data_IF_615487028097
#
_entry.id   IF_615487028097
#
_cell.length_a   1.000
_cell.length_b   1.000
_cell.length_c   1.000
_cell.angle_alpha   90.00
_cell.angle_beta   90.00
_cell.angle_gamma   90.00
#
_symmetry.space_group_name_H-M   'P 1'
#
loop_
_entity.id
_entity.type
_entity.pdbx_description
1 polymer ?
#
# COMPACT_ATOMS: atom_id res chain seq x y z
N UNK A 1 -31.63 7.81 -6.48
CA UNK A 1 -30.75 6.89 -6.73
C UNK A 1 -29.63 7.17 -7.00
N UNK A 2 -28.12 6.72 -5.53
CA UNK A 2 -27.28 6.93 -5.39
C UNK A 2 -26.22 5.68 -6.34
N UNK A 3 -25.55 6.10 -7.22
CA UNK A 3 -24.92 5.60 -7.70
C UNK A 3 -23.73 5.53 -7.59
N UNK A 4 -23.10 4.57 -7.03
CA UNK A 4 -21.26 4.22 -6.59
C UNK A 4 -20.67 3.81 -8.24
N UNK A 5 -19.76 4.23 -8.47
CA UNK A 5 -18.81 4.57 -9.55
C UNK A 5 -17.72 3.80 -8.93
N UNK A 6 -17.50 2.33 -9.02
CA UNK A 6 -16.40 1.70 -8.79
C UNK A 6 -14.98 1.80 -10.00
N UNK A 7 -13.93 2.48 -9.59
CA UNK A 7 -12.80 2.32 -10.35
C UNK A 7 -11.89 1.21 -9.31
N UNK A 8 -11.34 -0.08 -9.88
CA UNK A 8 -10.28 -0.63 -9.79
C UNK A 8 -9.65 -1.26 -10.88
N UNK A 9 -8.01 -0.77 -10.71
CA UNK A 9 -7.12 -1.53 -11.24
C UNK A 9 -6.93 -2.82 -11.26
N UNK A 10 -7.25 -3.79 -12.22
CA UNK A 10 -6.78 -5.50 -11.67
C UNK A 10 -5.51 -5.40 -12.55
N UNK A 11 -4.71 -4.32 -12.86
CA UNK A 11 -3.55 -4.88 -13.77
C UNK A 11 -2.28 -5.54 -13.03
N UNK A 12 -2.04 -5.14 -11.95
CA UNK A 12 -1.24 -5.36 -10.89
C UNK A 12 -1.41 -6.27 -9.14
N UNK A 13 -1.86 -7.57 -9.46
CA UNK A 13 -2.30 -7.81 -8.12
C UNK A 13 -1.18 -9.54 -7.99
N UNK A 14 -0.12 -8.72 -7.08
CA UNK A 14 0.66 -9.48 -6.50
C UNK A 14 0.42 -10.35 -5.41
N UNK A 15 0.46 -11.68 -5.36
CA UNK A 15 -0.20 -12.89 -4.19
C UNK A 15 0.30 -12.52 -2.72
N UNK A 16 1.30 -11.51 -2.58
CA UNK A 16 2.02 -11.54 -1.18
C UNK A 16 1.45 -10.16 -0.16
N UNK A 17 0.63 -9.58 -0.76
CA UNK A 17 0.37 -8.14 0.38
C UNK A 17 -0.90 -8.78 1.16
N UNK A 18 -0.44 -9.26 2.15
CA UNK A 18 -1.09 -9.65 3.43
C UNK A 18 -2.73 -8.42 3.50
N UNK A 19 -2.64 -7.39 3.39
CA UNK A 19 -3.33 -6.30 3.19
C UNK A 19 -4.82 -6.05 2.72
N UNK A 20 -5.37 -6.90 2.04
CA UNK A 20 -6.26 -6.35 1.26
C UNK A 20 -6.51 -5.74 0.16
N UNK A 21 -7.40 -5.68 -0.59
CA UNK A 21 -7.47 -4.79 -1.92
C UNK A 21 -7.90 -3.19 -0.94
N UNK A 22 -7.72 -2.23 -1.29
CA UNK A 22 -8.26 -0.90 -1.07
C UNK A 22 -8.68 -0.19 -2.91
N UNK A 23 -10.13 -0.01 -2.55
CA UNK A 23 -10.78 0.66 -3.20
C UNK A 23 -11.57 2.26 -3.31
N UNK A 24 -11.08 2.93 -4.29
CA UNK A 24 -12.01 4.32 -3.67
C UNK A 24 -12.90 4.27 -4.47
N UNK A 25 -14.20 5.21 -3.95
CA UNK A 25 -15.18 5.44 -4.09
C UNK A 25 -15.83 6.91 -4.51
N UNK A 26 -16.75 7.68 -5.24
CA UNK A 26 -17.03 8.60 -4.43
C UNK A 26 -18.39 8.42 -4.64
N UNK A 27 -19.27 8.81 -3.62
CA UNK A 27 -20.85 8.77 -3.94
C UNK A 27 -21.21 10.42 -4.11
N UNK A 28 -22.00 10.32 -5.58
CA UNK A 28 -22.33 11.50 -5.80
C UNK A 28 -23.52 12.03 -5.07
N UNK A 29 -24.24 11.19 -4.45
CA UNK A 29 -25.34 11.27 -3.68
C UNK A 29 -24.85 12.36 -1.98
N UNK A 30 -23.94 11.32 -1.73
CA UNK A 30 -23.20 11.93 -0.53
C UNK A 30 -22.00 13.22 -1.01
N UNK A 31 -21.41 13.35 -1.89
CA UNK A 31 -20.24 14.42 -2.46
C UNK A 31 -19.26 14.08 -1.57
N UNK A 32 -19.15 13.08 -1.58
CA UNK A 32 -17.95 12.11 -0.60
C UNK A 32 -17.53 11.05 -0.93
N UNK A 33 -15.56 10.98 -0.35
CA UNK A 33 -15.12 10.02 -0.84
C UNK A 33 -14.79 8.98 0.05
N UNK A 34 -15.43 7.68 -0.60
CA UNK A 34 -15.42 6.47 0.37
C UNK A 34 -14.18 5.62 -0.28
N UNK A 35 -13.30 5.51 1.08
CA UNK A 35 -12.11 4.90 0.58
C UNK A 35 -12.62 3.33 1.34
N UNK A 36 -12.74 2.00 0.20
CA UNK A 36 -13.09 0.67 1.21
C UNK A 36 -11.92 0.17 0.85
N UNK A 37 -11.43 -0.28 2.02
CA UNK A 37 -10.26 -1.63 1.97
C UNK A 37 -11.06 -2.91 2.38
N UNK A 38 -11.52 -3.76 1.33
CA UNK A 38 -11.79 -5.04 1.66
C UNK A 38 -10.42 -6.14 2.20
N UNK A 39 -10.23 -6.23 2.95
CA UNK A 39 -8.96 -7.37 3.27
C UNK A 39 -9.76 -8.58 3.03
N UNK A 40 -9.98 -8.98 1.53
CA UNK A 40 -9.97 -10.70 0.87
C UNK A 40 -9.28 -11.51 1.44
N UNK A 41 -9.51 -12.61 2.25
CA UNK A 41 -7.91 -13.61 2.04
C UNK A 41 -7.80 -14.16 0.95
N UNK A 42 -6.92 -13.58 -0.09
CA UNK A 42 -7.30 -14.24 -1.49
C UNK A 42 -6.67 -15.48 -1.84
N UNK A 43 -6.21 -16.10 -0.41
CA UNK A 43 -5.93 -17.50 -0.48
C UNK A 43 -7.08 -18.61 -0.27
N UNK A 44 -8.33 -17.79 -0.31
CA UNK A 44 -9.27 -18.70 -0.50
C UNK A 44 -9.53 -18.84 -2.24
N UNK A 45 -9.42 -18.20 -3.00
CA UNK A 45 -9.72 -17.82 -4.10
C UNK A 45 -9.07 -18.43 -5.48
N UNK A 46 -9.18 -19.63 -5.75
CA UNK A 46 -8.67 -20.31 -7.23
C UNK A 46 -8.57 -20.01 -8.43
N UNK A 47 -9.98 -19.47 -8.76
CA UNK A 47 -9.95 -18.62 -10.31
C UNK A 47 -10.25 -17.39 -9.81
N UNK A 48 -10.11 -16.62 -10.44
CA UNK A 48 -9.68 -15.05 -10.98
C UNK A 48 -11.50 -14.49 -11.50
N UNK A 49 -12.52 -15.31 -12.29
CA UNK A 49 -14.05 -15.23 -12.07
C UNK A 49 -14.58 -15.25 -10.60
N UNK A 50 -14.65 -16.55 -9.55
CA UNK A 50 -14.85 -16.29 -7.92
C UNK A 50 -14.42 -15.52 -7.62
N UNK A 51 -13.55 -14.83 -8.03
CA UNK A 51 -13.05 -13.67 -6.93
C UNK A 51 -13.44 -12.49 -7.67
N UNK A 52 -13.97 -12.15 -9.12
CA UNK A 52 -14.87 -11.21 -9.47
C UNK A 52 -16.29 -11.09 -8.92
N UNK A 53 -16.87 -12.20 -9.10
CA UNK A 53 -18.12 -12.73 -8.67
C UNK A 53 -18.13 -12.57 -6.89
N UNK A 54 -17.71 -12.78 -5.93
CA UNK A 54 -17.37 -12.25 -4.55
C UNK A 54 -17.04 -10.90 -4.53
N UNK A 55 -16.39 -9.69 -5.45
CA UNK A 55 -16.10 -8.91 -5.10
C UNK A 55 -17.63 -7.77 -5.59
N UNK A 56 -18.07 -8.58 -7.04
CA UNK A 56 -19.30 -7.75 -7.41
C UNK A 56 -20.46 -7.81 -6.22
N UNK A 57 -20.34 -8.93 -5.57
CA UNK A 57 -21.31 -9.40 -4.43
C UNK A 57 -21.36 -7.97 -3.15
N UNK A 58 -19.83 -7.92 -3.10
CA UNK A 58 -19.47 -7.25 -1.73
C UNK A 58 -19.73 -5.41 -1.61
N UNK A 59 -19.34 -5.35 -3.93
CA UNK A 59 -20.00 -4.38 -4.01
C UNK A 59 -21.40 -4.10 -3.64
N UNK A 60 -22.33 -4.87 -4.18
CA UNK A 60 -24.07 -4.71 -3.92
C UNK A 60 -24.41 -4.45 -2.48
N UNK A 61 -23.47 -5.51 -1.80
CA UNK A 61 -23.78 -5.15 -0.23
C UNK A 61 -23.87 -4.17 0.52
N UNK A 62 -22.64 -3.63 -0.10
CA UNK A 62 -22.06 -2.03 0.18
C UNK A 62 -23.19 -0.91 -0.32
N UNK A 63 -23.35 -1.23 -1.40
CA UNK A 63 -24.09 -0.24 -1.90
C UNK A 63 -26.04 -0.44 -1.69
N UNK A 64 -25.97 -1.17 -1.20
CA UNK A 64 -27.59 -1.57 -0.34
C UNK A 64 -27.27 -1.41 1.19
N UNK A 65 -26.53 -1.18 1.87
CA UNK A 65 -26.53 -0.74 3.33
C UNK A 65 -25.44 1.08 3.09
N UNK A 66 -25.46 1.42 2.30
CA UNK A 66 -24.81 2.57 2.23
C UNK A 66 -25.33 4.08 2.72
N UNK A 67 -26.69 3.83 2.88
CA UNK A 67 -27.45 4.86 3.74
C UNK A 67 -27.41 4.29 5.26
N UNK A 68 -26.85 3.59 5.75
CA UNK A 68 -26.81 2.97 7.08
C UNK A 68 -25.10 3.88 7.75
N UNK A 69 -24.77 4.67 6.75
CA UNK A 69 -22.88 5.04 7.07
C UNK A 69 -23.39 6.76 7.53
N UNK A 70 -23.08 6.93 8.70
CA UNK A 70 -23.24 8.34 9.38
C UNK A 70 -21.53 9.00 9.35
N UNK A 71 -22.20 9.74 7.77
CA UNK A 71 -20.68 10.34 7.47
C UNK A 71 -19.76 11.63 8.43
N UNK A 72 -21.13 11.84 9.36
CA UNK A 72 -20.58 13.01 10.44
C UNK A 72 -19.31 12.63 11.14
N UNK A 73 -19.34 11.34 11.29
CA UNK A 73 -18.28 10.58 12.53
C UNK A 73 -17.20 10.15 11.93
N UNK A 74 -15.91 10.98 11.87
CA UNK A 74 -14.66 11.38 11.34
C UNK A 74 -13.83 10.54 11.81
N UNK A 75 -13.93 9.53 13.20
CA UNK A 75 -13.06 8.70 14.07
C UNK A 75 -13.64 7.26 13.55
N UNK A 76 -14.80 6.95 12.79
CA UNK A 76 -15.58 5.36 12.51
C UNK A 76 -14.63 5.16 11.36
N UNK A 77 -14.89 3.26 11.81
CA UNK A 77 -14.13 2.26 10.86
C UNK A 77 -15.60 1.82 10.19
N UNK A 78 -16.04 1.78 9.10
CA UNK A 78 -17.14 0.83 8.82
C UNK A 78 -16.88 -0.28 8.20
N UNK A 79 -17.71 -1.64 9.38
CA UNK A 79 -17.16 -2.98 8.76
C UNK A 79 -18.79 -3.59 8.22
N UNK A 80 -18.39 -4.12 7.10
CA UNK A 80 -19.59 -4.99 6.52
C UNK A 80 -19.62 -6.19 7.05
N UNK A 81 -21.10 -6.06 7.54
CA UNK A 81 -21.40 -7.63 8.43
C UNK A 81 -22.34 -8.38 7.64
N UNK A 82 -22.22 -9.76 7.53
CA UNK A 82 -23.50 -10.66 7.07
C UNK A 82 -23.98 -11.54 7.88
N UNK A 83 -25.28 -10.38 8.30
CA UNK A 83 -25.90 -11.67 9.61
C UNK A 83 -27.41 -12.58 8.63
N UNK A 84 -27.93 -13.36 10.04
CA UNK A 84 -29.31 -14.02 9.07
C UNK A 84 -30.04 -13.33 8.55
N UNK A 85 -30.34 -11.86 9.07
CA UNK A 85 -30.93 -10.96 7.88
C UNK A 85 -30.51 -10.51 7.00
N UNK A 86 -29.83 -10.64 6.37
CA UNK A 86 -28.51 -9.79 5.60
C UNK A 86 -27.46 -9.35 5.86
N UNK A 87 -26.83 -8.37 4.76
CA UNK A 87 -25.50 -7.57 5.00
C UNK A 87 -25.87 -6.63 5.81
N UNK A 88 -25.12 -5.81 6.66
CA UNK A 88 -25.18 -4.38 7.23
C UNK A 88 -24.02 -3.84 7.62
N UNK A 89 -23.97 -2.71 7.67
CA UNK A 89 -22.47 -1.90 7.85
C UNK A 89 -22.93 -1.81 9.85
N UNK A 90 -21.38 -1.88 10.49
CA UNK A 90 -21.46 -1.86 11.61
C UNK A 90 -20.55 -0.44 11.92
N UNK A 91 -20.70 0.87 11.97
CA UNK A 91 -19.06 1.90 12.76
C UNK A 91 -18.74 2.11 14.21
N UNK A 92 -17.57 1.11 13.83
CA UNK A 92 -17.26 1.60 15.13
C UNK A 92 -16.10 2.68 15.29
N UNK A 93 -15.50 3.31 16.53
CA UNK A 93 -14.16 3.98 16.46
C UNK A 93 -13.23 3.05 16.24
N UNK A 94 -12.11 4.05 15.88
CA UNK A 94 -10.96 2.97 15.65
C UNK A 94 -9.46 4.23 15.98
N UNK A 95 -8.69 3.74 17.05
CA UNK A 95 -7.86 4.64 17.13
C UNK A 95 -6.88 4.02 16.14
N UNK A 96 -6.16 5.15 15.46
CA UNK A 96 -5.01 5.23 14.11
C UNK A 96 -3.48 5.34 15.07
N UNK A 97 -2.66 4.73 14.36
CA UNK A 97 -1.51 5.02 15.17
C UNK A 97 -1.19 6.45 14.94
N UNK A 98 -0.51 6.96 15.52
CA UNK A 98 -0.27 8.22 16.27
C UNK A 98 1.21 8.87 16.14
N UNK A 99 1.68 9.21 14.53
CA UNK A 99 2.91 9.39 14.49
C UNK A 99 3.39 10.54 15.27
N UNK A 100 4.93 10.25 16.14
CA UNK A 100 5.43 11.63 17.14
C UNK A 100 5.78 12.62 16.39
N UNK A 101 5.44 13.71 16.89
CA UNK A 101 5.60 14.85 16.06
C UNK A 101 6.61 15.97 16.64
N UNK A 102 8.00 15.23 17.28
CA UNK A 102 8.98 15.79 18.13
C UNK A 102 10.15 15.76 17.00
N UNK A 103 10.05 15.52 15.69
CA UNK A 103 10.57 15.56 14.22
C UNK A 103 10.45 16.16 13.05
N UNK A 104 8.89 17.10 13.32
CA UNK A 104 8.52 18.16 12.78
C UNK A 104 9.01 19.33 12.60
N UNK A 105 9.43 19.62 11.61
CA UNK A 105 10.09 21.30 10.78
C UNK A 105 9.30 22.30 9.82
N UNK A 106 8.46 21.79 9.64
CA UNK A 106 7.31 22.05 8.03
C UNK A 106 6.07 23.14 9.42
N UNK A 107 5.82 24.18 8.56
CA UNK A 107 4.06 24.27 8.85
C UNK A 107 3.20 23.18 9.51
N UNK A 108 2.49 23.72 10.10
CA UNK A 108 1.31 22.81 10.58
C UNK A 108 0.24 23.55 9.67
N UNK A 109 -0.79 22.52 9.21
CA UNK A 109 -1.51 22.86 8.31
C UNK A 109 -3.29 22.14 8.40
N UNK A 110 -4.57 22.34 8.90
CA UNK A 110 -5.03 21.92 9.00
C UNK A 110 -5.73 21.09 7.65
N UNK A 111 -5.98 20.11 7.49
CA UNK A 111 -6.85 19.29 6.73
C UNK A 111 -8.05 20.35 5.51
N UNK A 112 -8.59 20.81 6.66
CA UNK A 112 -9.93 21.37 6.38
C UNK A 112 -9.33 22.60 5.32
N UNK A 113 -8.26 23.47 5.99
CA UNK A 113 -7.71 24.56 4.77
C UNK A 113 -7.45 24.02 3.52
N UNK A 114 -7.01 22.78 3.22
CA UNK A 114 -6.73 22.39 1.70
C UNK A 114 -7.78 21.85 0.76
N UNK A 115 -8.15 22.65 -0.65
CA UNK A 115 -8.89 22.53 -0.98
C UNK A 115 -8.64 21.20 -2.22
N UNK A 116 -8.42 20.12 -2.00
CA UNK A 116 -8.51 18.58 -2.59
C UNK A 116 -9.71 18.62 -4.13
N UNK A 117 -8.59 18.54 -4.99
CA UNK A 117 -9.17 18.55 -6.02
C UNK A 117 -9.41 16.80 -6.81
N UNK A 118 -8.28 16.17 -6.46
CA UNK A 118 -8.32 14.40 -7.10
C UNK A 118 -7.62 13.89 -5.38
N UNK A 119 -8.24 12.74 -5.42
CA UNK A 119 -7.79 11.97 -4.65
C UNK A 119 -7.65 10.35 -4.65
N UNK A 120 -6.47 9.83 -4.46
CA UNK A 120 -6.22 8.36 -5.00
C UNK A 120 -5.45 7.41 -3.84
N UNK A 121 -6.10 6.68 -3.61
CA UNK A 121 -4.97 5.71 -2.44
C UNK A 121 -4.44 6.67 -1.61
N UNK A 122 -4.94 7.80 -0.84
CA UNK A 122 -4.66 8.07 0.02
C UNK A 122 -3.33 9.73 -0.25
N UNK A 123 -3.40 9.81 -1.69
CA UNK A 123 -2.59 10.72 -2.83
C UNK A 123 -3.46 11.65 -3.51
N UNK A 124 -3.26 12.69 -3.21
CA UNK A 124 -4.26 13.64 -3.88
C UNK A 124 -3.43 15.04 -4.14
N UNK A 125 -4.34 15.57 -5.26
CA UNK A 125 -3.90 16.91 -5.70
C UNK A 125 -5.02 17.87 -5.07
N UNK A 126 -4.12 18.69 -4.81
CA UNK A 126 -4.83 19.91 -3.94
C UNK A 126 -4.67 21.32 -4.50
N UNK A 127 -5.41 22.61 -4.27
CA UNK A 127 -5.02 23.96 -4.04
C UNK A 127 -4.85 24.29 -2.56
N UNK A 128 -4.17 25.09 -1.77
CA UNK A 128 -3.55 25.46 -0.83
C UNK A 128 -2.69 27.07 -1.00
N UNK A 129 -3.84 28.20 -0.54
CA UNK A 129 -3.85 29.34 -0.58
C UNK A 129 -3.46 29.80 -1.59
N UNK A 130 -4.18 29.51 -3.18
CA UNK A 130 -3.64 29.72 -4.19
C UNK A 130 -2.91 28.95 -5.02
N UNK A 131 -2.05 28.41 -4.35
CA UNK A 131 -0.64 27.34 -5.09
C UNK A 131 -1.05 26.03 -5.15
N UNK A 132 -1.19 25.39 -6.05
CA UNK A 132 -1.30 23.79 -6.46
C UNK A 132 -0.07 22.62 -5.73
N UNK A 133 -0.77 22.19 -4.94
CA UNK A 133 -0.17 20.97 -4.13
C UNK A 133 -0.01 19.53 -4.15
N UNK A 134 0.59 19.31 -3.79
CA UNK A 134 0.72 17.50 -3.84
C UNK A 134 0.10 17.12 -2.62
N UNK A 135 -0.41 16.20 -2.17
CA UNK A 135 -1.04 15.89 -0.81
C UNK A 135 -1.09 14.61 -0.36
N UNK A 136 -0.13 14.20 0.77
CA UNK A 136 -0.61 12.59 0.99
C UNK A 136 -1.38 12.22 1.91
N UNK A 137 -2.22 11.41 2.62
CA UNK A 137 -2.99 11.24 3.22
C UNK A 137 -3.61 10.10 4.01
N UNK A 138 -3.18 9.34 5.26
CA UNK A 138 -3.12 8.27 5.86
C UNK A 138 -4.25 7.93 6.19
N UNK A 139 -4.98 7.12 5.54
CA UNK A 139 -6.36 6.57 6.20
C UNK A 139 -5.68 5.10 6.96
N UNK A 140 -5.24 4.73 6.81
CA UNK A 140 -4.80 3.34 7.98
C UNK A 140 -3.32 3.35 8.84
N UNK A 141 -2.99 2.18 9.49
CA UNK A 141 -1.64 2.77 10.53
C UNK A 141 -0.84 2.50 9.43
N UNK A 142 -0.77 1.42 8.53
CA UNK A 142 0.50 1.30 7.49
C UNK A 142 0.91 3.13 6.70
N UNK A 143 -0.61 3.16 6.54
CA UNK A 143 0.00 4.40 5.35
C UNK A 143 0.59 5.82 6.03
N UNK A 144 0.02 5.63 7.87
CA UNK A 144 0.67 6.45 8.79
C UNK A 144 2.20 6.17 9.30
N UNK A 145 2.47 5.03 9.15
CA UNK A 145 3.74 4.61 9.64
C UNK A 145 4.27 5.43 8.28
N UNK A 146 3.96 5.20 7.01
CA UNK A 146 4.57 5.49 5.65
C UNK A 146 4.83 7.07 5.54
N UNK A 147 3.99 8.08 5.95
CA UNK A 147 4.07 9.30 6.60
C UNK A 147 4.74 9.36 7.41
N UNK A 148 5.35 8.85 7.95
CA UNK A 148 5.91 8.72 9.32
C UNK A 148 7.64 8.51 8.51
N UNK A 149 7.84 7.63 7.93
CA UNK A 149 9.15 7.36 7.39
C UNK A 149 9.43 8.78 6.16
N UNK A 150 8.47 8.86 5.14
CA UNK A 150 8.03 9.65 4.37
C UNK A 150 8.79 10.97 4.86
N UNK A 151 7.98 12.02 6.10
CA UNK A 151 8.41 12.58 7.18
C UNK A 151 9.86 12.97 7.15
N UNK A 152 10.69 11.43 8.04
CA UNK A 152 11.85 11.44 8.15
C UNK A 152 13.01 11.49 7.29
N UNK A 153 12.48 10.67 5.87
CA UNK A 153 13.60 10.33 4.68
C UNK A 153 13.23 12.23 4.28
N UNK A 154 12.23 13.10 3.50
CA UNK A 154 12.17 13.92 3.46
C UNK A 154 13.31 15.22 3.96
N UNK A 155 13.15 15.05 5.38
CA UNK A 155 13.90 15.58 6.27
C UNK A 155 15.28 15.83 5.96
N UNK A 156 15.71 14.25 6.08
CA UNK A 156 17.49 13.52 5.63
C UNK A 156 17.87 14.49 3.96
N UNK A 157 16.88 14.34 2.94
CA UNK A 157 17.46 14.78 1.99
C UNK A 157 16.97 16.46 1.27
N UNK A 158 16.34 16.99 2.01
CA UNK A 158 16.01 18.19 1.67
C UNK A 158 16.99 18.61 1.18
N UNK A 159 18.34 19.09 1.09
CA UNK A 159 18.98 19.55 0.83
C UNK A 159 20.06 19.08 -0.42
N UNK A 160 19.62 17.75 -1.16
CA UNK A 160 19.93 17.14 -2.28
C UNK A 160 19.11 17.58 -3.59
N UNK A 161 18.02 18.08 -2.73
CA UNK A 161 17.17 18.96 -4.13
C UNK A 161 16.96 17.42 -5.09
N UNK A 162 16.39 16.20 -4.65
CA UNK A 162 16.22 14.96 -5.69
C UNK A 162 14.75 14.25 -5.27
N UNK A 163 14.19 15.32 -4.38
CA UNK A 163 12.25 15.17 -4.17
C UNK A 163 11.72 16.51 -4.09
N UNK A 164 10.53 16.51 -4.05
CA UNK A 164 9.60 17.42 -3.57
C UNK A 164 9.58 17.67 -2.42
N UNK A 165 9.38 19.48 -2.09
CA UNK A 165 10.02 20.05 -1.15
C UNK A 165 8.81 19.66 -0.03
N UNK A 166 8.69 19.20 1.22
CA UNK A 166 7.91 19.51 1.96
C UNK A 166 7.35 20.85 2.29
N UNK A 167 6.06 21.35 2.02
CA UNK A 167 5.52 22.70 2.38
C UNK A 167 5.06 22.62 3.56
N UNK A 168 4.02 21.38 3.68
CA UNK A 168 3.65 21.47 5.28
C UNK A 168 3.40 19.82 5.89
N UNK A 169 2.89 20.03 7.22
CA UNK A 169 2.63 19.02 7.72
C UNK A 169 1.03 18.99 7.90
N UNK A 170 0.37 18.04 7.73
CA UNK A 170 -1.37 18.23 7.30
C UNK A 170 -1.85 17.67 8.51
N UNK A 171 -2.67 18.02 9.53
CA UNK A 171 -3.19 17.55 10.98
C UNK A 171 -4.57 17.83 10.33
N UNK A 172 -5.33 17.03 11.05
CA UNK A 172 -6.61 16.44 11.33
C UNK A 172 -7.13 16.80 13.07
N UNK A 173 -7.14 18.03 13.60
CA UNK A 173 -7.26 18.35 14.62
C UNK A 173 -6.23 18.20 15.23
N UNK A 174 -5.69 18.26 16.55
CA UNK A 174 -3.91 17.69 17.04
C UNK A 174 -3.28 16.28 16.49
N UNK A 175 -3.90 15.59 15.56
CA UNK A 175 -3.19 13.92 14.66
C UNK A 175 -2.63 14.89 13.66
N UNK A 176 -1.12 14.49 13.40
CA UNK A 176 -0.35 14.73 11.73
C UNK A 176 -0.95 12.91 11.11
N UNK A 177 -1.48 13.67 10.18
CA UNK A 177 -2.37 12.38 8.69
C UNK A 177 -2.22 12.80 7.85
N UNK A 178 -0.79 13.24 7.29
CA UNK A 178 -0.24 13.86 6.28
C UNK A 178 0.75 14.40 5.88
N UNK A 179 1.47 14.42 4.39
CA UNK A 179 2.32 15.77 4.21
C UNK A 179 1.79 16.60 3.19
N UNK A 180 2.37 17.55 2.87
CA UNK A 180 2.03 18.22 1.51
C UNK A 180 3.17 18.89 0.83
N UNK A 181 3.03 18.41 -0.06
CA UNK A 181 4.61 18.87 -1.18
C UNK A 181 4.41 19.79 -2.26
N UNK A 182 5.54 20.36 -2.49
CA UNK A 182 5.49 20.75 -3.91
C UNK A 182 4.42 20.03 -4.86
N UNK A 183 4.10 20.75 -6.15
CA UNK A 183 3.40 19.53 -7.23
C UNK A 183 4.00 19.17 -8.19
N UNK A 184 3.74 17.93 -8.74
CA UNK A 184 4.66 17.00 -9.69
C UNK A 184 4.15 17.59 -11.04
N UNK A 185 2.63 18.56 -10.93
CA UNK A 185 2.21 18.87 -12.44
C UNK A 185 3.24 19.13 -13.56
N UNK A 186 4.22 19.95 -13.16
CA UNK A 186 4.82 19.89 -14.26
C UNK A 186 6.06 19.26 -14.73
N UNK A 187 5.94 17.86 -13.88
CA UNK A 187 7.22 16.88 -14.54
C UNK A 187 6.72 16.21 -15.91
N UNK A 188 7.83 15.33 -15.54
CA UNK A 188 7.81 14.54 -17.43
C UNK A 188 8.23 13.45 -16.98
N UNK A 189 7.80 12.39 -17.55
CA UNK A 189 8.47 10.95 -17.59
C UNK A 189 9.62 10.96 -18.19
N UNK A 190 11.06 9.78 -17.63
CA UNK A 190 12.35 9.54 -17.61
C UNK A 190 12.61 9.25 -18.76
N UNK A 191 13.55 9.81 -19.74
CA UNK A 191 14.00 9.49 -21.46
C UNK A 191 15.26 8.94 -21.03
N UNK A 192 15.80 8.22 -22.37
CA UNK A 192 16.98 7.95 -22.36
C UNK A 192 17.84 8.40 -22.03
N UNK A 193 17.77 9.71 -22.63
CA UNK A 193 18.76 11.33 -22.91
C UNK A 193 19.36 11.82 -21.26
N UNK A 194 18.16 11.03 -20.02
CA UNK A 194 18.31 11.75 -18.64
C UNK A 194 19.24 10.55 -17.60
N UNK A 195 20.09 9.41 -18.38
CA UNK A 195 20.57 8.65 -17.86
C UNK A 195 21.83 9.03 -16.71
N UNK A 196 22.68 9.79 -17.32
CA UNK A 196 23.85 10.08 -16.50
C UNK A 196 23.44 10.83 -15.45
N UNK A 197 21.72 12.13 -15.64
CA UNK A 197 21.81 12.03 -14.31
C UNK A 197 20.83 11.65 -13.13
N UNK A 198 20.02 10.62 -14.12
CA UNK A 198 19.23 10.01 -12.71
C UNK A 198 20.35 9.02 -12.09
N UNK A 199 21.19 8.22 -13.02
CA UNK A 199 22.35 7.74 -12.29
C UNK A 199 23.20 8.51 -10.85
N UNK A 200 23.48 9.69 -11.44
CA UNK A 200 24.24 10.54 -10.60
C UNK A 200 23.53 11.12 -9.40
N UNK A 201 22.15 11.14 -9.25
CA UNK A 201 21.28 11.35 -8.42
C UNK A 201 21.01 10.07 -7.16
N UNK A 202 20.90 9.21 -7.97
CA UNK A 202 21.27 7.82 -7.06
C UNK A 202 22.17 7.79 -6.27
N UNK A 203 23.88 7.92 -7.54
CA UNK A 203 24.81 7.96 -6.45
C UNK A 203 25.23 9.25 -5.56
N UNK A 204 24.42 10.40 -5.69
CA UNK A 204 24.80 11.22 -4.12
C UNK A 204 23.66 10.43 -3.09
N UNK A 205 22.77 9.86 -3.24
CA UNK A 205 22.15 8.99 -2.42
C UNK A 205 23.11 8.06 -2.00
N UNK A 206 24.14 7.45 -2.35
CA UNK A 206 24.64 6.26 -1.40
C UNK A 206 25.66 6.60 -1.20
N UNK A 207 26.26 7.85 -2.08
CA UNK A 207 27.83 8.75 -1.09
C UNK A 207 27.19 9.43 0.25
N UNK A 208 25.72 9.51 0.86
CA UNK A 208 25.21 9.78 1.52
C UNK A 208 24.31 8.74 2.56
N UNK A 209 24.73 7.23 2.77
CA UNK A 209 24.51 6.11 3.21
C UNK A 209 23.51 6.18 2.85
N UNK A 210 22.53 6.82 1.72
CA UNK A 210 20.96 6.20 1.88
C UNK A 210 20.98 5.52 0.65
N UNK A 211 19.67 4.52 0.82
CA UNK A 211 19.38 3.66 -0.31
C UNK A 211 17.47 4.03 -0.54
N UNK A 212 17.32 4.51 -1.76
CA UNK A 212 15.95 4.13 -2.56
C UNK A 212 15.30 2.64 -3.01
N UNK A 213 14.39 2.39 -2.04
CA UNK A 213 14.00 0.71 -2.05
C UNK A 213 13.13 0.71 -3.07
N UNK A 214 12.26 2.08 -3.90
CA UNK A 214 11.24 2.00 -4.58
C UNK A 214 11.25 1.77 -6.17
N UNK A 215 12.88 1.64 -6.30
CA UNK A 215 13.01 1.80 -8.18
C UNK A 215 12.57 0.43 -8.31
N UNK A 216 12.48 -0.84 -7.75
CA UNK A 216 11.99 -2.03 -8.26
C UNK A 216 10.70 -2.07 -9.21
N UNK A 217 9.95 -0.87 -9.06
CA UNK A 217 8.74 -0.41 -10.15
C UNK A 217 9.47 1.07 -10.58
N UNK A 218 9.71 0.50 -11.70
CA UNK A 218 9.90 1.30 -12.82
C UNK A 218 9.75 3.01 -12.79
N UNK A 219 8.53 3.60 -12.21
CA UNK A 219 7.30 4.31 -11.68
C UNK A 219 7.47 5.21 -10.97
N UNK A 220 8.90 5.12 -10.19
CA UNK A 220 9.20 6.30 -8.99
C UNK A 220 10.22 7.41 -8.74
N UNK A 221 10.45 7.64 -10.23
CA UNK A 221 11.03 8.63 -10.82
C UNK A 221 10.87 9.23 -11.84
N UNK A 222 11.35 11.29 -11.75
CA UNK A 222 10.73 11.60 -12.72
C UNK A 222 11.35 12.89 -12.76
N UNK A 223 11.36 13.70 -13.46
CA UNK A 223 11.83 14.78 -14.56
C UNK A 223 11.49 16.30 -14.18
N UNK A 224 11.95 16.71 -13.49
CA UNK A 224 10.72 17.83 -13.37
C UNK A 224 11.48 19.63 -14.33
N UNK A 225 10.77 19.98 -14.46
CA UNK A 225 11.04 21.49 -15.77
C UNK A 225 12.22 21.65 -15.58
N UNK A 226 13.16 21.70 -14.71
CA UNK A 226 14.20 21.98 -14.65
C UNK A 226 15.05 21.21 -15.14
N UNK A 227 14.92 19.73 -15.32
CA UNK A 227 15.51 18.35 -15.55
C UNK A 227 16.33 18.21 -14.56
N UNK A 228 15.38 18.00 -13.35
CA UNK A 228 16.28 17.52 -11.95
C UNK A 228 15.47 15.97 -11.60
N UNK A 229 16.34 15.48 -11.14
CA UNK A 229 15.41 14.15 -11.00
C UNK A 229 14.55 14.13 -9.11
N UNK A 230 13.10 13.90 -9.92
CA UNK A 230 12.36 13.67 -8.40
C UNK A 230 11.81 12.60 -8.31
N UNK A 231 11.99 12.49 -6.82
CA UNK A 231 11.69 10.73 -6.19
C UNK A 231 10.47 10.91 -5.63
N UNK A 232 9.04 9.88 -6.01
CA UNK A 232 8.14 10.20 -5.55
C UNK A 232 7.81 9.85 -4.40
N UNK A 233 8.44 8.70 -3.76
CA UNK A 233 8.07 7.90 -3.06
C UNK A 233 9.90 7.80 -1.56
N UNK A 234 9.70 8.89 -1.17
CA UNK A 234 10.57 9.18 -0.07
C UNK A 234 10.51 8.09 1.28
N UNK A 235 9.55 7.59 1.41
CA UNK A 235 9.27 6.68 2.03
C UNK A 235 9.69 5.36 2.28
N UNK A 236 10.21 5.25 1.07
CA UNK A 236 11.39 3.68 0.69
C UNK A 236 12.88 3.95 0.84
N UNK A 237 13.17 5.21 1.43
CA UNK A 237 14.50 5.86 1.40
C UNK A 237 15.15 4.74 3.36
N UNK A 238 15.97 3.74 3.00
CA UNK A 238 16.55 3.03 4.16
C UNK A 238 17.96 4.17 4.54
N UNK A 239 18.02 4.44 5.62
CA UNK A 239 19.59 4.98 6.53
C UNK A 239 20.52 4.13 6.29
N UNK A 240 21.64 4.59 6.23
CA UNK A 240 22.65 3.06 6.71
C UNK A 240 23.21 4.07 7.85
N UNK A 241 24.27 3.01 8.39
CA UNK A 241 25.44 3.50 9.04
C UNK A 241 26.62 3.43 8.73
N UNK A 242 27.62 4.18 9.50
CA UNK A 242 29.26 4.20 8.94
C UNK A 242 29.68 3.04 8.83
N UNK A 243 29.01 2.39 9.76
CA UNK A 243 29.92 0.67 9.98
C UNK A 243 28.94 -0.66 9.39
N UNK A 244 27.56 0.19 8.72
CA UNK A 244 26.79 -0.65 7.49
C UNK A 244 27.86 -0.57 6.22
N UNK A 245 28.50 -0.57 5.76
CA UNK A 245 29.19 -0.05 4.56
C UNK A 245 29.28 -1.40 3.83
N UNK A 246 29.37 -2.48 3.79
CA UNK A 246 28.92 -3.70 3.02
C UNK A 246 27.75 -3.87 2.60
N UNK A 247 26.28 -3.41 3.78
CA UNK A 247 25.18 -3.95 3.59
C UNK A 247 24.64 -2.92 2.43
N UNK A 248 25.08 -1.48 2.34
CA UNK A 248 24.47 -0.53 2.01
C UNK A 248 25.39 -0.53 0.25
N UNK A 249 26.54 -0.92 0.05
CA UNK A 249 27.14 -1.64 -1.26
C UNK A 249 26.35 -2.61 -1.91
N UNK A 250 25.81 -3.35 -1.19
CA UNK A 250 24.85 -4.98 -1.63
C UNK A 250 23.42 -4.63 -1.80
N UNK A 251 23.07 -3.73 -0.93
CA UNK A 251 21.58 -3.06 -1.54
C UNK A 251 21.58 -1.80 -2.75
N UNK A 252 23.00 -1.15 -2.59
CA UNK A 252 23.12 -0.49 -3.93
C UNK A 252 22.77 -1.42 -4.64
N UNK A 253 23.61 -2.22 -4.92
CA UNK A 253 23.82 -3.07 -5.93
C UNK A 253 21.91 -3.29 -6.47
N UNK A 254 21.59 -3.99 -5.89
CA UNK A 254 20.26 -4.53 -5.64
C UNK A 254 19.03 -3.89 -5.55
N UNK A 255 18.83 -2.36 -5.56
CA UNK A 255 17.78 -1.41 -5.37
C UNK A 255 17.95 -0.37 -6.29
N UNK A 256 19.74 0.19 -6.48
CA UNK A 256 19.75 1.24 -7.40
C UNK A 256 20.45 1.06 -8.60
N UNK A 257 21.24 0.20 -8.75
CA UNK A 257 22.47 -0.24 -9.80
C UNK A 257 21.88 -1.18 -11.08
N UNK A 258 21.22 -2.20 -10.63
CA UNK A 258 20.59 -3.61 -11.47
C UNK A 258 19.47 -3.05 -11.96
N UNK A 259 18.22 -2.17 -11.13
CA UNK A 259 16.95 -1.65 -11.70
C UNK A 259 17.37 -0.89 -12.60
N UNK A 260 18.42 0.38 -12.35
CA UNK A 260 18.39 1.56 -13.18
C UNK A 260 19.17 1.02 -14.77
N UNK A 261 19.91 0.07 -14.53
CA UNK A 261 20.26 -0.61 -15.92
C UNK A 261 19.20 -1.23 -16.46
N UNK A 262 18.41 -1.91 -15.96
CA UNK A 262 17.74 -2.81 -16.34
C UNK A 262 16.42 -1.79 -17.35
N UNK A 263 15.89 -0.73 -16.06
CA UNK A 263 15.05 -0.14 -16.79
C UNK A 263 15.59 1.37 -17.45
N UNK A 264 17.07 1.20 -18.16
CA UNK A 264 17.45 2.04 -19.13
C UNK A 264 17.59 1.66 -20.19
N UNK A 265 17.97 0.07 -20.18
CA UNK A 265 17.87 -1.17 -21.57
C UNK A 265 16.48 -1.10 -21.55
N UNK A 266 15.46 -0.68 -21.39
CA UNK A 266 13.88 -0.34 -22.05
C UNK A 266 14.19 0.12 -23.21
N UNK A 267 14.63 1.17 -22.85
CA UNK A 267 15.04 2.78 -24.20
C UNK A 267 16.27 2.27 -25.69
N UNK A 268 17.23 1.44 -25.11
CA UNK A 268 18.04 1.02 -25.44
C UNK A 268 17.19 0.05 -26.92
N UNK A 269 16.73 -1.01 -26.14
CA UNK A 269 15.96 -1.91 -26.89
C UNK A 269 14.50 -1.47 -27.93
N UNK A 270 14.09 -0.56 -27.03
CA UNK A 270 12.88 0.48 -27.97
C UNK A 270 13.08 1.56 -28.51
N UNK A 271 14.06 2.20 -29.08
CA UNK A 271 14.11 2.97 -29.43
C UNK A 271 12.62 4.10 -29.92
N UNK A 272 12.16 5.44 -29.15
CA UNK A 272 11.12 6.22 -29.33
C UNK A 272 10.10 5.67 -28.14
N UNK A 273 10.20 4.55 -27.36
CA UNK A 273 9.25 4.25 -26.26
C UNK A 273 9.23 5.85 -25.49
N UNK A 274 8.41 6.14 -25.31
CA UNK A 274 8.42 6.87 -23.96
C UNK A 274 7.25 6.20 -22.67
N UNK A 275 8.08 6.30 -21.58
CA UNK A 275 7.32 5.40 -20.59
C UNK A 275 5.74 6.40 -20.63
N UNK A 276 4.57 5.87 -20.58
CA UNK A 276 3.74 6.35 -19.68
C UNK A 276 3.89 6.59 -18.31
N UNK A 277 3.61 7.67 -17.91
CA UNK A 277 3.64 8.30 -16.55
C UNK A 277 2.72 7.18 -15.79
N UNK A 278 3.25 6.76 -14.50
CA UNK A 278 2.55 6.24 -13.71
C UNK A 278 0.90 6.99 -13.47
N UNK A 279 0.00 6.06 -13.70
CA UNK A 279 -1.36 6.67 -14.07
C UNK A 279 -2.01 7.00 -12.87
N UNK A 280 -1.01 6.99 -11.70
CA UNK A 280 -2.27 7.50 -10.04
C UNK A 280 -2.24 8.97 -10.41
N UNK A 281 -1.79 9.75 -10.61
CA UNK A 281 -1.61 11.31 -10.44
C UNK A 281 -2.67 11.83 -11.81
N UNK A 282 -2.58 11.32 -13.35
CA UNK A 282 -2.80 11.43 -14.63
C UNK A 282 -3.97 10.50 -15.21
N UNK A 283 -4.66 9.76 -14.87
CA UNK A 283 -6.01 9.50 -15.61
C UNK A 283 -6.86 11.28 -15.46
N UNK A 284 -6.72 11.81 -16.51
CA UNK A 284 -7.85 12.62 -16.40
C UNK A 284 -9.14 11.17 -17.00
N UNK A 285 -9.43 10.68 -15.80
CA UNK A 285 -10.73 9.84 -15.76
C UNK A 285 -11.42 10.54 -16.96
N UNK A 286 -11.36 10.24 -18.13
CA UNK A 286 -12.71 10.75 -18.88
C UNK A 286 -13.99 9.91 -19.10
N UNK A 287 -14.29 9.75 -17.91
CA UNK A 287 -16.03 9.43 -17.08
C UNK A 287 -16.01 10.19 -15.87
N UNK A 288 -14.53 10.76 -15.24
CA UNK A 288 -15.37 12.02 -14.42
C UNK A 288 -16.20 13.16 -15.15
N UNK A 289 -17.56 12.72 -15.02
CA UNK A 289 -18.08 13.96 -15.40
C UNK A 289 -17.83 15.39 -15.22
N UNK A 290 -17.98 16.55 -15.67
CA UNK A 290 -17.24 17.65 -16.02
C UNK A 290 -17.25 18.45 -15.05
N UNK A 291 -16.18 19.18 -14.86
CA UNK A 291 -16.01 19.57 -13.60
C UNK A 291 -16.90 20.39 -12.72
N UNK A 292 -17.13 20.25 -11.84
CA UNK A 292 -18.17 20.95 -11.10
C UNK A 292 -17.03 21.42 -9.97
N UNK A 293 -17.42 22.55 -9.76
CA UNK A 293 -16.67 23.43 -8.78
C UNK A 293 -16.82 23.07 -7.71
N UNK A 294 -16.13 22.26 -6.87
CA UNK A 294 -16.06 21.54 -5.68
C UNK A 294 -15.77 22.13 -4.46
N UNK A 295 -16.49 23.12 -3.89
CA UNK A 295 -15.87 23.90 -2.65
C UNK A 295 -16.38 23.31 -1.27
N UNK A 296 -17.36 21.89 -1.53
CA UNK A 296 -17.32 21.08 0.09
C UNK A 296 -16.67 20.32 0.70
N UNK A 297 -15.93 20.79 2.03
CA UNK A 297 -14.58 19.61 2.28
C UNK A 297 -14.64 18.29 2.02
N UNK A 298 -14.08 17.82 1.82
CA UNK A 298 -13.54 16.56 1.42
C UNK A 298 -13.47 15.99 2.83
N UNK A 299 -14.42 14.61 3.31
CA UNK A 299 -14.05 14.29 4.24
C UNK A 299 -13.72 12.59 3.65
N UNK A 300 -12.62 12.12 3.90
CA UNK A 300 -11.92 11.01 3.78
C UNK A 300 -12.41 9.79 4.79
N UNK A 301 -13.35 9.30 4.70
CA UNK A 301 -13.72 8.18 5.49
C UNK A 301 -13.40 6.92 4.97
N UNK A 302 -12.11 6.04 5.87
CA UNK A 302 -11.77 4.82 5.84
C UNK A 302 -13.05 3.77 6.16
N UNK A 303 -13.81 3.26 5.20
CA UNK A 303 -14.21 1.84 5.52
C UNK A 303 -13.30 0.59 5.23
N UNK A 304 -13.28 -0.03 5.98
CA UNK A 304 -13.20 -1.59 5.46
C UNK A 304 -13.74 -2.69 6.26
N UNK A 305 -13.69 -3.39 5.46
CA UNK A 305 -14.43 -4.25 5.22
C UNK A 305 -13.90 -5.57 5.55
N UNK A 306 -13.52 -6.22 6.75
CA UNK A 306 -12.99 -7.34 7.34
C UNK A 306 -14.49 -8.19 6.69
N UNK A 307 -13.99 -8.65 5.76
CA UNK A 307 -15.03 -9.80 5.47
C UNK A 307 -14.99 -11.25 5.44
N UNK A 308 -15.15 -11.22 6.89
CA UNK A 308 -14.85 -12.83 7.25
C UNK A 308 -15.62 -13.65 6.36
N UNK A 309 -15.36 -14.42 4.99
CA UNK A 309 -15.43 -15.70 4.54
C UNK A 309 -15.63 -16.66 5.54
N UNK A 310 -17.05 -16.47 6.38
CA UNK A 310 -17.24 -18.13 6.73
C UNK A 310 -17.14 -19.25 5.71
N UNK A 311 -15.91 -19.38 5.26
CA UNK A 311 -15.62 -20.54 4.58
C UNK A 311 -16.20 -22.03 5.71
N UNK A 312 -16.70 -22.56 5.69
CA UNK A 312 -16.76 -23.50 6.50
C UNK A 312 -15.66 -24.56 6.49
N UNK A 313 -15.48 -24.69 7.85
CA UNK A 313 -14.23 -25.31 7.76
C UNK A 313 -14.46 -26.62 6.82
N UNK A 314 -15.30 -27.24 6.63
CA UNK A 314 -15.03 -28.45 5.36
C UNK A 314 -14.92 -28.04 4.30
N UNK A 315 -15.43 -26.78 3.75
CA UNK A 315 -14.79 -26.51 2.46
C UNK A 315 -13.66 -26.18 2.35
N UNK A 316 -12.70 -25.98 3.08
CA UNK A 316 -10.98 -25.84 3.44
C UNK A 316 -10.58 -27.81 3.12
N UNK A 317 -11.63 -27.89 4.19
CA UNK A 317 -11.14 -29.78 4.08
C UNK A 317 -11.14 -30.45 3.11
N UNK A 318 -12.40 -30.18 2.15
CA UNK A 318 -12.84 -30.81 0.93
C UNK A 318 -11.43 -30.25 -0.03
N UNK A 319 -11.18 -28.92 -0.58
CA UNK A 319 -10.54 -28.50 -1.59
C UNK A 319 -9.13 -28.86 -1.41
N UNK A 320 -8.48 -28.90 0.23
CA UNK A 320 -7.21 -29.61 0.68
C UNK A 320 -7.09 -31.03 -0.03
N UNK A 321 -7.77 -31.67 0.40
CA UNK A 321 -8.35 -33.32 0.04
C UNK A 321 -7.77 -33.41 -1.39
N UNK A 322 -8.50 -32.43 -2.08
CA UNK A 322 -7.89 -32.38 -4.13
C UNK A 322 -6.74 -32.17 -3.82
N UNK A 323 -5.79 -31.66 -3.09
CA UNK A 323 -4.31 -30.80 -3.15
C UNK A 323 -3.88 -32.00 -2.59
N UNK A 324 -3.38 -33.71 -2.96
CA UNK A 324 -2.68 -34.69 -2.59
C UNK A 324 -1.33 -34.01 -3.00
N UNK A 325 -0.42 -34.24 -2.17
CA UNK A 325 1.04 -34.08 -2.34
C UNK A 325 1.84 -34.29 -0.67
N UNK A 326 0.71 -33.51 0.47
CA UNK A 326 1.91 -33.39 1.51
C UNK A 326 1.07 -34.25 2.19
N UNK A 327 2.17 -35.36 3.27
CA UNK A 327 1.83 -35.90 4.08
C UNK A 327 1.95 -35.28 5.40
N UNK A 328 1.05 -35.70 6.32
CA UNK A 328 1.25 -35.25 7.60
C UNK A 328 1.65 -35.99 8.79
N UNK A 329 2.15 -35.53 9.45
CA UNK A 329 2.66 -36.51 10.70
C UNK A 329 1.96 -35.56 11.93
N UNK A 330 0.76 -36.25 12.84
CA UNK A 330 0.69 -36.13 13.84
C UNK A 330 1.10 -37.00 14.86
N UNK A 331 1.97 -35.88 15.53
CA UNK A 331 2.27 -36.56 17.25
C UNK A 331 1.50 -35.99 18.45
N UNK A 332 0.71 -36.68 19.18
CA UNK A 332 0.39 -36.29 20.34
C UNK A 332 1.13 -36.60 21.39
N UNK A 333 1.30 -35.33 21.96
CA UNK A 333 1.32 -35.46 23.78
C UNK A 333 1.09 -34.87 24.70
N UNK A 334 0.67 -35.77 25.53
CA UNK A 334 0.27 -35.29 26.78
C UNK A 334 0.89 -34.65 28.14
N UNK A 335 -0.12 -33.51 28.61
CA UNK A 335 1.34 -32.99 29.87
C UNK A 335 -0.15 -32.19 30.49
N UNK A 336 -0.18 -32.05 32.13
CA UNK A 336 -1.39 -31.40 32.85
C UNK A 336 -2.53 -32.00 32.59
N UNK A 337 -3.21 -32.83 32.01
CA UNK A 337 -4.41 -33.18 31.75
C UNK A 337 -4.49 -32.73 30.53
N UNK A 338 -3.94 -32.06 30.02
CA UNK A 338 -4.32 -31.52 28.57
C UNK A 338 -3.80 -32.65 27.33
N UNK A 339 -4.09 -32.86 26.27
CA UNK A 339 -3.78 -33.05 24.93
C UNK A 339 -3.21 -32.50 23.79
N UNK A 340 -2.16 -32.02 23.46
CA UNK A 340 -1.25 -31.29 22.46
C UNK A 340 -0.83 -32.49 21.54
N UNK A 341 -1.66 -32.12 19.92
CA UNK A 341 -1.04 -32.27 19.10
C UNK A 341 -0.06 -31.42 18.05
N UNK A 342 0.94 -31.76 18.35
CA UNK A 342 2.22 -31.24 17.53
C UNK A 342 1.75 -31.83 16.19
N UNK A 343 1.64 -30.92 14.40
CA UNK A 343 1.46 -30.58 13.28
C UNK A 343 2.60 -30.33 12.89
N UNK A 344 3.51 -31.41 12.06
CA UNK A 344 4.80 -31.08 11.18
C UNK A 344 4.38 -31.34 9.84
N UNK A 345 4.78 -30.52 8.97
CA UNK A 345 4.58 -30.44 7.54
C UNK A 345 5.71 -30.68 7.12
N UNK A 346 5.84 -31.73 6.08
CA UNK A 346 7.52 -32.24 5.83
C UNK A 346 6.58 -32.36 3.98
N UNK A 347 7.54 -31.90 3.21
CA UNK A 347 7.86 -31.49 1.90
C UNK A 347 8.33 -32.45 1.42
N UNK A 348 7.57 -33.29 0.90
CA UNK A 348 8.30 -35.17 0.48
C UNK A 348 8.57 -34.48 -0.98
N UNK A 349 10.01 -33.64 -1.04
CA UNK A 349 11.03 -33.82 -2.29
C UNK A 349 11.89 -35.88 -2.34
N UNK A 350 10.94 -35.82 -3.58
CA UNK A 350 11.40 -37.13 -3.69
C UNK A 350 12.70 -37.11 -4.79
N UNK A 351 13.60 -37.75 -3.55
CA UNK A 351 15.22 -37.95 -3.90
C UNK A 351 15.75 -38.94 -2.81
N UNK A 352 16.01 -40.26 -2.85
CA UNK A 352 16.51 -41.24 -2.11
C UNK A 352 17.78 -40.65 -2.36
N UNK A 353 18.57 -40.64 -0.40
CA UNK A 353 19.22 -41.26 -0.16
C UNK A 353 19.95 -41.42 1.35
N UNK A 354 19.82 -42.69 1.75
CA UNK A 354 20.05 -42.60 3.19
C UNK A 354 21.48 -42.17 3.68
N UNK A 355 21.34 -40.98 4.62
CA UNK A 355 22.41 -40.59 5.61
C UNK A 355 22.33 -40.84 6.70
N UNK A 356 23.05 -41.49 7.83
CA UNK A 356 22.58 -41.84 9.05
C UNK A 356 23.05 -40.01 9.59
N UNK A 357 22.26 -39.53 10.27
CA UNK A 357 22.95 -38.37 10.79
C UNK A 357 22.62 -38.26 12.20
N UNK A 358 23.59 -37.67 13.63
CA UNK A 358 23.55 -37.50 14.44
C UNK A 358 22.93 -36.68 15.40
N UNK A 359 22.09 -36.71 16.66
CA UNK A 359 20.92 -36.55 17.56
C UNK A 359 21.07 -35.31 17.45
N UNK A 360 22.13 -34.49 17.68
CA UNK A 360 22.85 -32.91 18.46
C UNK A 360 22.14 -31.75 17.70
N UNK A 361 22.07 -31.52 16.05
CA UNK A 361 21.49 -30.55 15.97
C UNK A 361 20.20 -29.96 15.22
N UNK A 362 19.25 -29.77 16.25
CA UNK A 362 17.82 -28.97 15.85
C UNK A 362 17.68 -27.70 15.98
N UNK A 363 17.70 -27.33 14.94
CA UNK A 363 17.65 -25.25 14.51
C UNK A 363 15.91 -25.76 14.73
N UNK A 364 15.41 -24.78 15.23
CA UNK A 364 14.27 -23.70 15.80
C UNK A 364 13.33 -23.82 14.63
N UNK A 365 12.05 -24.65 14.35
CA UNK A 365 11.40 -24.89 13.27
C UNK A 365 10.08 -24.03 14.28
N UNK A 366 9.57 -22.61 13.49
CA UNK A 366 8.44 -22.20 14.02
C UNK A 366 6.87 -23.27 14.16
N UNK A 367 6.45 -23.77 15.16
CA UNK A 367 5.32 -24.06 15.26
C UNK A 367 3.99 -23.22 15.86
N UNK A 368 3.12 -23.54 15.34
CA UNK A 368 2.25 -22.70 15.64
C UNK A 368 1.50 -23.41 16.89
N UNK A 369 0.96 -23.25 18.27
CA UNK A 369 -0.02 -23.93 19.01
C UNK A 369 -1.24 -23.47 19.03
N UNK A 370 -2.19 -24.85 18.86
CA UNK A 370 -3.74 -24.65 18.63
C UNK A 370 -3.91 -25.02 19.57
N UNK A 371 -4.72 -24.61 20.92
CA UNK A 371 -5.67 -24.70 21.79
C UNK A 371 -6.91 -25.77 21.27
N UNK A 372 -7.25 -26.50 21.73
CA UNK A 372 -8.67 -27.14 21.42
C UNK A 372 -9.49 -27.21 23.25
#
# INVERSE_FOLDING_TARGET
MSHVIAYGGLDWITPYDSDGDLFIFWSLAYRRLLVVQALGQYAAFVEKEDYIAWWNQCLENIQSCIDALDFEREDTWAYLVTTASGPRIIQKPRELYQIPCDFLWAPRVDVSEIDMQKMNQGFGLAVWRGRKVDVRIGFNDKELEQIEFETLALKEIQSMDIAYGLIAHVFRGDKLVGTMRESSRASRPVRATDRATVFAAFALLERAFMINRSLVNDQNIVMDEKGRVRMLYPDAIRLYGRDEREELERDAQTYHWEPLEKFFDIFTQNPGVELRWPIYLVYPSSTCLAPTPFSERFMVVPLRFDVHACIQPEEIKKKHRRRKGVSKMVRTVRSGGRTLALVTATRNDGGGSVVEEDPEDRVDGGGFIVEV
#
